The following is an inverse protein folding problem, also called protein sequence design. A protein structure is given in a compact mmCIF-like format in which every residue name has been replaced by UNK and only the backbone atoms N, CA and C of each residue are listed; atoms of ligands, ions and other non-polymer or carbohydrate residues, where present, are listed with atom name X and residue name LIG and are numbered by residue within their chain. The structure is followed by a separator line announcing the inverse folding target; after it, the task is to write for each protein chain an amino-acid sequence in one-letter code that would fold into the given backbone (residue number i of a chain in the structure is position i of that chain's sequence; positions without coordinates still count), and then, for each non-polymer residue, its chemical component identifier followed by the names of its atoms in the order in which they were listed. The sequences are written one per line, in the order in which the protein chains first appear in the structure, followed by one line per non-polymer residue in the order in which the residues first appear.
data_IF_153257694052
#
_entry.id   IF_153257694052
#
_cell.length_a   1.000
_cell.length_b   1.000
_cell.length_c   1.000
_cell.angle_alpha   90.00
_cell.angle_beta   90.00
_cell.angle_gamma   90.00
#
_symmetry.space_group_name_H-M   'P 1'
#
loop_
_entity.id
_entity.type
_entity.pdbx_description
1 polymer ?
#
# COMPACT_ATOMS: atom_id res chain seq x y z
N UNK A 1 4.28 24.78 -10.97
CA UNK A 1 4.57 23.27 -10.38
C UNK A 1 3.38 22.09 -11.04
N UNK A 2 3.55 21.29 -11.93
CA UNK A 2 2.56 20.41 -12.75
C UNK A 2 2.41 19.34 -11.46
N UNK A 3 1.02 19.18 -11.55
CA UNK A 3 0.05 19.10 -10.82
C UNK A 3 -0.19 17.64 -11.62
N UNK A 4 0.87 16.12 -11.11
CA UNK A 4 0.60 14.88 -12.33
C UNK A 4 -0.92 14.39 -11.42
N UNK A 5 -1.47 14.18 -12.53
CA UNK A 5 -2.99 13.83 -12.69
C UNK A 5 -3.16 12.58 -12.16
N UNK A 6 -2.81 11.65 -10.75
CA UNK A 6 -3.18 10.68 -10.47
C UNK A 6 -4.52 9.63 -11.36
N UNK A 7 -4.22 8.55 -11.83
CA UNK A 7 -4.76 7.83 -12.68
C UNK A 7 -5.32 7.16 -11.60
N UNK A 8 -4.31 6.44 -11.05
CA UNK A 8 -3.96 5.05 -10.85
C UNK A 8 -3.57 5.15 -9.16
N UNK A 9 -3.71 4.07 -7.99
CA UNK A 9 -3.48 4.47 -6.59
C UNK A 9 -1.56 4.01 -6.26
N UNK A 10 -1.08 3.82 -7.64
CA UNK A 10 0.21 3.79 -7.78
C UNK A 10 1.11 5.19 -7.86
N UNK A 11 -0.16 6.16 -8.52
CA UNK A 11 0.33 7.31 -8.60
C UNK A 11 0.23 8.22 -7.10
N UNK A 12 -0.41 7.74 -6.34
CA UNK A 12 -0.12 8.13 -5.15
C UNK A 12 0.81 8.07 -4.34
N UNK A 13 1.57 9.53 -4.01
CA UNK A 13 2.76 9.93 -2.72
C UNK A 13 2.37 9.44 -1.84
N UNK A 14 1.74 8.67 -0.97
CA UNK A 14 1.31 8.24 -0.17
C UNK A 14 1.52 6.45 -0.94
N UNK A 15 1.39 6.08 -1.58
CA UNK A 15 1.80 4.96 -1.88
C UNK A 15 3.10 4.28 -1.93
N UNK A 16 3.95 5.49 -2.86
CA UNK A 16 5.20 5.29 -3.27
C UNK A 16 6.15 5.67 -1.93
N UNK A 17 5.58 6.33 -1.27
CA UNK A 17 6.28 6.30 0.04
C UNK A 17 6.06 5.15 0.78
N UNK A 18 4.71 4.46 0.95
CA UNK A 18 4.76 3.47 1.69
C UNK A 18 5.73 1.89 0.91
N UNK A 19 5.55 2.11 -0.61
CA UNK A 19 6.07 1.24 -0.93
C UNK A 19 7.36 1.13 -0.73
N UNK A 20 8.42 2.17 -0.86
CA UNK A 20 9.99 2.29 -0.82
C UNK A 20 9.95 2.36 0.76
N UNK A 21 9.26 2.31 1.61
CA UNK A 21 9.57 2.09 3.14
C UNK A 21 9.60 0.46 3.38
N UNK A 22 8.23 -0.24 2.55
CA UNK A 22 8.65 -1.61 2.70
C UNK A 22 9.28 -2.37 1.88
N UNK A 23 10.32 -1.67 0.99
CA UNK A 23 11.39 -2.28 0.06
C UNK A 23 12.72 -1.83 1.57
N UNK A 24 12.69 -0.95 1.81
CA UNK A 24 13.40 -0.67 2.64
C UNK A 24 13.56 -1.89 3.87
N UNK A 25 12.52 -2.41 4.65
CA UNK A 25 12.02 -3.26 5.32
C UNK A 25 12.71 -4.51 4.75
N UNK A 26 12.61 -5.19 3.69
CA UNK A 26 12.44 -6.14 2.92
C UNK A 26 13.68 -6.63 2.51
N UNK A 27 15.04 -5.20 2.04
CA UNK A 27 16.35 -5.56 2.73
C UNK A 27 16.75 -5.31 3.50
N UNK A 28 16.73 -4.85 4.70
CA UNK A 28 16.96 -4.31 6.08
C UNK A 28 17.05 -6.16 6.65
N UNK A 29 15.60 -6.83 6.61
CA UNK A 29 15.29 -8.15 6.80
C UNK A 29 15.85 -9.14 6.45
N UNK A 30 16.48 -8.90 5.45
CA UNK A 30 18.13 -10.33 4.80
C UNK A 30 19.00 -10.59 5.67
N UNK A 31 19.20 -9.51 6.68
CA UNK A 31 20.47 -9.19 7.44
C UNK A 31 20.20 -10.11 8.74
N UNK A 32 19.00 -9.98 9.07
CA UNK A 32 18.69 -11.08 10.25
C UNK A 32 18.78 -12.52 10.86
N UNK A 33 19.44 -12.40 12.12
CA UNK A 33 19.40 -13.97 11.92
C UNK A 33 18.54 -15.27 11.85
N UNK A 34 18.87 -16.30 12.06
CA UNK A 34 18.37 -17.56 11.37
C UNK A 34 17.40 -18.02 12.69
N UNK A 35 18.01 -18.02 13.98
CA UNK A 35 16.77 -18.42 15.10
C UNK A 35 16.26 -17.75 15.26
N UNK A 36 15.73 -16.61 15.10
CA UNK A 36 14.25 -15.87 14.74
C UNK A 36 13.66 -15.60 13.63
N UNK A 37 14.41 -15.62 12.88
CA UNK A 37 13.96 -15.61 11.34
C UNK A 37 12.48 -15.59 11.08
N UNK A 38 11.73 -16.85 11.23
CA UNK A 38 10.81 -17.22 10.49
C UNK A 38 9.39 -15.91 10.97
N UNK A 39 9.01 -16.14 12.36
CA UNK A 39 8.03 -15.84 12.71
C UNK A 39 7.92 -13.36 12.90
N UNK A 40 9.23 -13.37 13.37
CA UNK A 40 9.37 -11.95 13.75
C UNK A 40 9.68 -11.86 12.07
N UNK A 41 9.99 -11.79 11.43
CA UNK A 41 10.47 -11.36 10.45
C UNK A 41 9.46 -11.46 9.24
N UNK A 42 8.70 -12.35 9.08
CA UNK A 42 7.71 -12.77 8.49
C UNK A 42 6.24 -11.44 9.12
N UNK A 43 5.64 -11.71 10.42
CA UNK A 43 5.03 -10.75 10.83
C UNK A 43 5.50 -9.29 9.78
N UNK A 44 6.46 -8.81 10.17
CA UNK A 44 7.00 -7.60 10.02
C UNK A 44 6.76 -7.11 8.51
N UNK A 45 7.10 -7.80 7.30
CA UNK A 45 7.35 -7.91 5.99
C UNK A 45 5.60 -8.03 6.07
N UNK A 46 5.06 -9.09 6.06
CA UNK A 46 3.54 -8.99 5.77
C UNK A 46 2.59 -7.33 6.41
N UNK A 47 3.02 -7.43 8.00
CA UNK A 47 2.61 -5.62 8.30
C UNK A 47 2.86 -4.88 7.70
N UNK A 48 4.07 -4.14 6.62
CA UNK A 48 5.04 -3.38 6.03
C UNK A 48 3.71 -3.46 4.66
N UNK A 49 3.63 -5.06 3.86
CA UNK A 49 2.93 -4.82 2.75
C UNK A 49 1.53 -4.53 3.41
N UNK A 50 0.86 -4.65 4.29
CA UNK A 50 -0.73 -4.10 4.42
C UNK A 50 -1.27 -2.74 4.26
N UNK A 51 0.04 -1.98 4.55
CA UNK A 51 -0.04 -0.66 4.45
C UNK A 51 -0.13 -0.52 2.93
N UNK A 52 0.39 -1.01 1.85
CA UNK A 52 0.10 -0.62 0.23
C UNK A 52 -0.96 -1.30 0.09
N UNK A 53 -1.94 -2.19 0.58
CA UNK A 53 -2.80 -2.87 -0.01
C UNK A 53 -3.55 -2.07 0.57
N UNK A 54 -3.86 -1.99 2.15
CA UNK A 54 -4.82 -1.03 2.65
C UNK A 54 -4.64 0.44 1.88
N UNK A 55 -3.99 0.95 0.98
CA UNK A 55 -4.07 2.13 0.38
C UNK A 55 -4.78 1.73 -0.99
N UNK A 56 -4.42 0.83 -1.55
CA UNK A 56 -4.89 0.25 -2.61
C UNK A 56 -6.46 0.03 -2.60
N UNK A 57 -6.73 -0.10 -1.60
CA UNK A 57 -7.99 -0.65 -1.11
C UNK A 57 -9.04 0.47 -1.30
N UNK A 58 -8.76 1.28 0.12
CA UNK A 58 -9.16 2.52 0.08
C UNK A 58 -9.36 3.58 -1.15
N UNK A 59 -8.38 3.56 -2.16
CA UNK A 59 -8.26 4.27 -3.30
C UNK A 59 -9.57 3.33 -4.73
N UNK A 60 -9.58 2.27 -4.44
CA UNK A 60 -10.79 1.54 -4.44
C UNK A 60 -11.92 1.68 -4.48
N UNK A 61 -12.11 1.49 -2.99
CA UNK A 61 -13.34 2.21 -2.44
C UNK A 61 -14.12 3.59 -2.68
N UNK A 62 -13.00 4.47 -2.48
CA UNK A 62 -13.64 6.06 -2.93
C UNK A 62 -14.30 6.30 -4.57
N UNK A 63 -13.80 5.18 -5.81
CA UNK A 63 -14.03 5.11 -6.97
C UNK A 63 -15.56 4.31 -6.69
N UNK A 64 -15.57 3.71 -6.04
CA UNK A 64 -17.15 2.71 -6.55
C UNK A 64 -18.20 3.44 -5.70
N UNK A 65 -17.82 4.35 -4.03
CA UNK A 65 -18.97 4.99 -3.82
C UNK A 65 -18.98 6.35 -4.71
N UNK A 66 -18.11 6.90 -5.05
CA UNK A 66 -18.13 8.15 -6.46
C UNK A 66 -19.48 7.31 -7.91
N UNK A 67 -19.19 6.13 -8.14
CA UNK A 67 -19.83 5.64 -9.04
C UNK A 67 -21.17 5.33 -8.46
N UNK A 68 -21.42 4.51 -7.19
CA UNK A 68 -22.73 4.70 -6.88
C UNK A 68 -23.72 5.94 -6.10
N UNK A 69 -23.13 7.55 -6.21
CA UNK A 69 -23.53 8.36 -5.88
C UNK A 69 -24.27 8.63 -7.39
N UNK A 70 -23.93 8.19 -8.15
CA UNK A 70 -23.52 9.01 -9.68
C UNK A 70 -25.11 7.95 -10.60
N UNK A 71 -25.18 6.90 -9.95
CA UNK A 71 -25.98 6.01 -10.10
C UNK A 71 -27.85 6.37 -10.05
N UNK A 72 -28.40 6.31 -11.08
CA UNK A 72 -30.19 7.18 -11.27
C UNK A 72 -31.02 6.24 -10.09
N UNK A 73 -31.26 7.12 -9.22
CA UNK A 73 -32.16 6.38 -8.56
C UNK A 73 -33.18 5.74 -8.81
N UNK A 74 -33.80 4.36 -8.83
CA UNK A 74 -34.51 3.95 -8.82
C UNK A 74 -35.93 3.97 -8.20
#
# INVERSE_FOLDING_TARGET
MEYMRVADYKDLRVYKLAFDAAMEIFELSRKWPSEERFWLTHQIRRSSRSVCTNIAEAWRKRRYQAARSDAPRS
#
